data_IF_958865727255
#
_entry.id   IF_958865727255
#
_cell.length_a   1.000
_cell.length_b   1.000
_cell.length_c   1.000
_cell.angle_alpha   90.00
_cell.angle_beta   90.00
_cell.angle_gamma   90.00
#
_symmetry.space_group_name_H-M   'P 1'
#
loop_
_entity.id
_entity.type
_entity.pdbx_description
1 polymer ?
#
# COMPACT_ATOMS: atom_id res chain seq x y z
N UNK A 1 -7.45 -6.74 0.73
CA UNK A 1 -8.01 -6.61 0.02
C UNK A 1 -8.08 -7.70 -1.48
N UNK A 2 -8.82 -8.19 -1.64
CA UNK A 2 -9.00 -9.34 -2.55
C UNK A 2 -9.50 -8.70 -4.11
N UNK A 3 -8.87 -8.39 -4.92
CA UNK A 3 -8.90 -7.20 -6.47
C UNK A 3 -7.83 -7.73 -7.02
N UNK A 4 -8.03 -8.27 -7.93
CA UNK A 4 -7.02 -8.90 -8.79
C UNK A 4 -6.20 -7.48 -9.26
N UNK A 5 -4.93 -7.60 -10.07
CA UNK A 5 -4.20 -6.19 -10.43
C UNK A 5 -3.67 -4.81 -8.82
N UNK A 6 -4.17 -5.16 -8.14
CA UNK A 6 -4.25 -4.41 -6.93
C UNK A 6 -2.68 -5.09 -5.70
N UNK A 7 -2.01 -6.35 -6.29
CA UNK A 7 -0.88 -6.68 -5.34
C UNK A 7 -0.95 -6.42 -4.01
N UNK A 8 -2.08 -6.49 -3.52
CA UNK A 8 -2.03 -5.99 -2.10
C UNK A 8 -1.35 -6.70 -1.18
N UNK A 9 -0.69 -6.14 -0.51
CA UNK A 9 0.86 -6.65 0.42
C UNK A 9 0.92 -6.03 1.53
N UNK A 10 1.62 -6.69 2.18
CA UNK A 10 2.20 -6.11 3.93
C UNK A 10 3.53 -5.56 3.52
N UNK A 11 4.40 -4.32 3.68
CA UNK A 11 5.53 -4.02 3.87
C UNK A 11 6.42 -4.39 5.14
N UNK A 12 7.82 -4.86 4.47
CA UNK A 12 8.23 -4.76 6.27
C UNK A 12 8.90 -3.56 6.74
N UNK A 13 8.74 -3.70 7.94
CA UNK A 13 8.95 -2.28 8.69
C UNK A 13 7.87 -1.84 9.93
N UNK A 14 8.44 -1.06 10.78
CA UNK A 14 7.51 -0.33 11.83
C UNK A 14 7.47 0.98 11.66
N UNK A 15 6.34 1.65 11.77
CA UNK A 15 4.88 1.03 11.90
C UNK A 15 4.62 0.24 10.55
N UNK A 16 3.41 -0.76 10.71
CA UNK A 16 2.85 -1.70 9.52
C UNK A 16 2.26 -0.85 8.80
N UNK A 17 3.32 -1.14 7.42
CA UNK A 17 2.74 -0.86 6.25
C UNK A 17 2.03 -1.61 5.13
N UNK A 18 0.66 -1.03 3.93
CA UNK A 18 0.79 -1.84 2.76
C UNK A 18 0.66 -1.03 1.69
N UNK A 19 0.93 -1.84 0.71
CA UNK A 19 0.85 -1.20 -0.86
C UNK A 19 0.05 -1.78 -1.66
N UNK A 20 -0.44 -1.02 -2.68
CA UNK A 20 -1.04 -1.65 -3.83
C UNK A 20 -1.11 -1.21 -5.12
N UNK A 21 -0.99 -1.98 -5.86
CA UNK A 21 -0.38 -1.36 -7.03
C UNK A 21 -1.24 -0.38 -8.43
N UNK A 22 -0.52 0.41 -8.73
CA UNK A 22 -1.47 1.41 -9.07
C UNK A 22 -1.12 1.13 -10.78
N UNK A 23 0.11 1.56 -11.58
CA UNK A 23 0.31 1.59 -13.11
C UNK A 23 1.83 1.34 -12.85
N UNK A 24 2.42 0.73 -13.96
CA UNK A 24 3.86 0.95 -14.24
C UNK A 24 4.87 0.85 -12.95
N UNK A 25 5.89 2.04 -12.51
CA UNK A 25 6.59 1.94 -11.24
C UNK A 25 5.57 2.58 -9.80
N UNK A 26 4.36 2.87 -10.24
CA UNK A 26 3.83 3.25 -8.70
C UNK A 26 2.85 2.69 -8.03
N UNK A 27 3.25 2.87 -6.95
CA UNK A 27 2.06 2.14 -5.92
C UNK A 27 1.71 2.94 -4.69
N UNK A 28 0.51 2.70 -4.04
CA UNK A 28 -0.05 3.60 -3.20
C UNK A 28 0.27 3.14 -1.74
N UNK A 29 0.98 3.21 -0.85
CA UNK A 29 1.38 3.00 0.51
C UNK A 29 0.40 3.13 1.64
N UNK A 30 0.30 2.84 2.42
CA UNK A 30 -0.60 3.42 3.97
C UNK A 30 -0.51 2.95 4.78
N UNK A 31 -1.10 3.38 6.48
CA UNK A 31 -1.03 2.31 7.37
C UNK A 31 -2.55 2.37 7.97
N UNK A 32 -2.88 1.13 8.14
CA UNK A 32 -4.70 0.88 8.73
C UNK A 32 -4.88 0.97 10.10
N UNK A 33 -5.37 1.62 10.41
CA UNK A 33 -6.06 1.76 11.76
C UNK A 33 -7.45 2.00 12.22
N UNK A 34 -8.16 1.38 12.63
CA UNK A 34 -9.53 1.09 12.89
C UNK A 34 -10.62 1.70 11.83
N UNK A 35 -10.20 1.05 10.84
CA UNK A 35 -11.58 0.93 9.11
C UNK A 35 -10.47 2.55 8.70
N UNK A 36 -9.82 3.14 8.75
CA UNK A 36 -9.24 4.29 8.27
C UNK A 36 -7.73 3.88 7.59
N UNK A 37 -7.35 4.74 6.42
CA UNK A 37 -6.39 4.69 5.46
C UNK A 37 -5.42 6.06 6.77
N UNK A 38 -4.56 6.16 6.99
CA UNK A 38 -3.21 6.77 7.32
C UNK A 38 -2.52 6.69 6.43
N UNK A 39 -1.52 7.59 6.88
CA UNK A 39 0.01 8.38 6.51
C UNK A 39 -0.50 7.36 4.78
N UNK A 40 -0.90 8.21 3.58
CA UNK A 40 -1.25 7.77 2.54
C UNK A 40 0.08 8.04 1.41
N UNK A 41 0.64 7.69 0.47
CA UNK A 41 1.38 8.18 -0.13
C UNK A 41 1.59 7.24 -1.59
N UNK A 42 2.10 8.38 -2.44
CA UNK A 42 2.28 7.51 -3.68
C UNK A 42 3.61 7.46 -3.91
N UNK A 43 3.93 6.34 -4.50
CA UNK A 43 5.74 5.82 -4.15
C UNK A 43 6.05 5.29 -5.22
N UNK A 44 7.16 5.44 -6.14
CA UNK A 44 7.91 4.89 -6.94
C UNK A 44 9.18 3.61 -6.12
N UNK A 45 8.38 2.27 -6.01
CA UNK A 45 9.33 1.61 -5.85
C UNK A 45 8.73 0.23 -6.63
N UNK A 46 9.90 -0.02 -7.94
CA UNK A 46 10.00 -1.01 -8.23
C UNK A 46 11.05 -0.55 -9.63
#
# INVERSE_FOLDING_TARGET
>A
MNVPGFNFHGLHGVPKRYSIHVNGPWCITFEWNQGEALRVDLEQYH
#
